data_IF_727897679608
#
_entry.id   IF_727897679608
#
_cell.length_a   1.000
_cell.length_b   1.000
_cell.length_c   1.000
_cell.angle_alpha   90.00
_cell.angle_beta   90.00
_cell.angle_gamma   90.00
#
_symmetry.space_group_name_H-M   'P 1'
#
loop_
_entity.id
_entity.type
_entity.pdbx_description
1 polymer ?
#
# COMPACT_ATOMS: atom_id res chain seq x y z
N UNK A 1 -4.58 2.94 16.97
CA UNK A 1 -4.66 1.73 16.21
C UNK A 1 -4.20 2.07 14.89
N UNK A 2 -2.98 0.98 14.38
CA UNK A 2 -2.05 0.84 13.51
C UNK A 2 -2.45 0.94 12.28
N UNK A 3 -4.18 0.27 11.91
CA UNK A 3 -4.81 0.61 10.66
C UNK A 3 -5.75 1.86 10.59
N UNK A 4 -5.98 2.48 9.89
CA UNK A 4 -7.06 3.71 10.02
C UNK A 4 -7.96 3.33 9.52
N UNK A 5 -9.21 3.96 9.97
CA UNK A 5 -10.77 2.86 10.22
C UNK A 5 -11.24 3.87 8.95
N UNK A 6 -10.43 4.71 8.10
CA UNK A 6 -10.78 4.70 6.76
C UNK A 6 -9.38 5.20 5.65
N UNK A 7 -9.53 4.47 4.66
CA UNK A 7 -8.51 5.36 3.59
C UNK A 7 -8.97 5.44 2.64
N UNK A 8 -8.73 6.55 1.32
CA UNK A 8 -9.75 6.98 0.09
C UNK A 8 -9.50 5.44 -0.37
N UNK A 9 -10.56 4.21 -0.58
CA UNK A 9 -10.70 3.25 -1.11
C UNK A 9 -10.57 2.92 -2.35
N UNK A 10 -10.63 3.76 -3.34
CA UNK A 10 -10.14 3.71 -4.90
C UNK A 10 -8.96 4.38 -5.69
N UNK A 11 -8.36 4.84 -4.67
CA UNK A 11 -7.04 5.88 -5.23
C UNK A 11 -5.54 5.05 -4.60
N UNK A 12 -4.94 4.22 -5.27
CA UNK A 12 -4.00 2.99 -4.57
C UNK A 12 -2.46 4.67 -4.29
N UNK A 13 -2.63 5.65 -5.22
CA UNK A 13 -1.67 6.91 -4.64
C UNK A 13 -1.49 7.44 -3.46
N UNK A 14 -3.23 7.74 -3.30
CA UNK A 14 -3.47 8.12 -1.94
C UNK A 14 -3.22 6.94 -1.14
N UNK A 15 -4.31 5.94 -1.07
CA UNK A 15 -3.55 4.81 -0.13
C UNK A 15 -1.42 4.69 0.23
N UNK A 16 -1.22 4.44 -0.49
CA UNK A 16 0.29 4.87 -0.55
C UNK A 16 1.14 5.87 0.09
N UNK A 17 0.21 7.32 -0.36
CA UNK A 17 0.75 8.95 0.64
C UNK A 17 0.12 8.84 1.98
N UNK A 18 -0.95 8.21 2.48
CA UNK A 18 -1.64 7.80 3.44
C UNK A 18 -0.42 7.05 4.48
N UNK A 19 -0.01 5.68 3.95
CA UNK A 19 0.27 5.00 4.85
C UNK A 19 1.88 5.53 5.00
N UNK A 20 2.33 6.24 3.84
CA UNK A 20 3.48 7.09 4.13
C UNK A 20 3.50 7.82 5.75
N UNK A 21 2.40 8.25 5.25
CA UNK A 21 2.14 9.80 6.43
C UNK A 21 2.45 9.10 7.64
N UNK A 22 1.37 8.40 7.74
CA UNK A 22 1.31 7.30 8.98
C UNK A 22 2.48 7.17 9.73
N UNK A 23 2.96 6.51 8.80
CA UNK A 23 4.60 5.90 9.26
C UNK A 23 5.79 7.04 9.77
N UNK A 24 5.75 7.94 8.84
CA UNK A 24 6.68 9.24 9.16
C UNK A 24 6.23 10.05 9.97
N UNK A 25 4.57 9.88 10.54
CA UNK A 25 4.06 10.78 11.39
C UNK A 25 4.49 10.54 12.92
N UNK A 26 4.71 11.33 13.63
CA UNK A 26 4.38 11.29 15.06
C UNK A 26 3.48 9.93 15.84
N UNK A 27 3.13 8.75 14.99
CA UNK A 27 2.33 7.56 15.55
C UNK A 27 2.84 6.89 16.70
N UNK A 28 2.68 7.57 18.03
CA UNK A 28 3.52 6.59 19.06
C UNK A 28 2.98 5.04 19.19
N UNK A 29 2.21 4.56 18.08
CA UNK A 29 2.19 3.45 18.40
C UNK A 29 3.28 2.48 17.43
N UNK A 30 3.19 3.27 16.15
CA UNK A 30 4.30 3.19 15.19
C UNK A 30 5.82 3.13 15.72
N UNK A 31 5.46 4.01 16.16
CA UNK A 31 7.34 4.60 16.71
C UNK A 31 7.88 3.33 17.76
N UNK A 32 6.50 2.48 18.54
CA UNK A 32 6.78 2.01 20.13
C UNK A 32 7.32 0.75 18.81
N UNK A 33 6.62 0.05 17.93
CA UNK A 33 7.30 -1.33 17.10
C UNK A 33 8.28 -0.67 16.47
N UNK A 34 8.76 0.24 15.79
CA UNK A 34 10.04 0.72 14.92
C UNK A 34 11.45 0.68 16.33
N UNK A 35 10.73 1.06 17.42
CA UNK A 35 12.12 1.02 18.59
C UNK A 35 12.35 -0.07 19.23
N UNK A 36 11.03 -0.93 19.15
CA UNK A 36 10.97 -2.61 19.75
C UNK A 36 11.50 -3.27 18.37
N UNK A 37 12.27 -3.12 17.25
CA UNK A 37 13.12 -3.75 16.28
C UNK A 37 13.98 -3.71 15.69
N UNK A 38 14.87 -1.87 16.70
CA UNK A 38 16.08 -1.86 16.67
C UNK A 38 16.67 -2.61 16.48
N UNK A 39 17.58 -2.33 15.59
CA UNK A 39 18.66 -3.53 15.11
C UNK A 39 18.37 -4.78 14.27
N UNK A 40 17.21 -4.87 14.28
CA UNK A 40 16.63 -6.47 13.05
C UNK A 40 16.73 -6.10 11.76
N UNK A 41 16.00 -4.55 11.17
CA UNK A 41 16.00 -4.67 9.97
C UNK A 41 16.38 -2.88 9.87
N UNK A 42 16.88 -2.49 8.79
CA UNK A 42 17.39 -1.34 8.80
C UNK A 42 16.40 -0.68 7.86
N UNK A 43 15.04 -1.13 7.74
CA UNK A 43 14.65 -0.71 7.03
C UNK A 43 12.97 -1.03 7.07
N UNK A 44 12.62 -1.07 8.56
CA UNK A 44 11.70 -1.47 9.52
C UNK A 44 10.53 -0.59 9.17
N UNK A 45 10.93 0.87 9.07
CA UNK A 45 9.43 1.90 9.15
C UNK A 45 9.19 1.66 7.46
N UNK A 46 9.73 1.41 6.45
CA UNK A 46 9.51 1.36 5.01
C UNK A 46 8.41 -0.34 4.78
N UNK A 47 9.04 -1.03 5.59
CA UNK A 47 8.42 -2.28 5.37
C UNK A 47 6.90 -2.30 6.38
N UNK A 48 6.95 -1.86 7.40
CA UNK A 48 5.66 -0.99 7.88
C UNK A 48 4.46 -0.13 7.03
N UNK A 49 5.03 0.60 6.19
CA UNK A 49 4.27 1.69 5.70
C UNK A 49 3.37 0.83 4.28
N UNK A 50 4.46 0.01 3.56
CA UNK A 50 3.65 -1.09 2.68
C UNK A 50 3.31 -2.49 3.15
N UNK A 51 3.36 -2.55 4.54
CA UNK A 51 2.31 -3.78 5.28
C UNK A 51 0.78 -2.74 5.95
N UNK A 52 0.93 -1.63 5.76
CA UNK A 52 -0.35 -0.51 6.07
C UNK A 52 -0.73 -0.84 4.27
N UNK A 53 0.22 -0.08 3.37
CA UNK A 53 -0.75 0.19 2.15
C UNK A 53 -1.61 -1.74 1.68
N UNK A 54 -0.60 -2.61 2.07
CA UNK A 54 -1.18 -4.10 1.67
C UNK A 54 -2.17 -4.05 2.29
N UNK A 55 -2.50 -4.30 3.36
CA UNK A 55 -3.84 -3.74 4.36
C UNK A 55 -5.11 -3.00 3.98
N UNK A 56 -4.87 -2.21 3.22
CA UNK A 56 -5.95 -1.23 2.93
C UNK A 56 -6.22 -1.67 1.01
N UNK A 57 -5.83 -2.09 0.52
CA UNK A 57 -5.94 -2.71 -0.83
C UNK A 57 -7.55 -2.98 -0.91
N UNK A 58 -8.65 -2.75 -1.27
CA UNK A 58 -9.59 -2.97 -1.66
C UNK A 58 -9.84 -3.26 -3.31
N UNK A 59 -11.11 -3.92 -3.67
CA UNK A 59 -11.78 -4.24 -4.89
C UNK A 59 -11.56 -3.34 -5.71
N UNK A 60 -12.68 -2.32 -4.74
CA UNK A 60 -12.79 -0.83 -5.35
C UNK A 60 -11.61 -0.20 -6.32
N UNK A 61 -10.86 -0.54 -5.96
CA UNK A 61 -9.32 -0.15 -6.64
C UNK A 61 -9.71 -0.08 -8.39
N UNK A 62 -10.27 -1.83 -8.61
CA UNK A 62 -10.21 -2.37 -10.00
C UNK A 62 -10.95 -1.91 -10.66
N UNK A 63 -12.54 -1.72 -9.41
CA UNK A 63 -14.16 -1.98 -10.18
C UNK A 63 -14.24 -0.38 -11.28
N UNK A 64 -13.32 0.75 -11.40
CA UNK A 64 -13.73 1.84 -12.51
C UNK A 64 -12.64 0.93 -13.62
N UNK A 65 -11.80 0.61 -13.75
CA UNK A 65 -11.11 -0.07 -14.73
C UNK A 65 -12.23 -0.89 -15.83
N UNK A 66 -12.42 -2.48 -14.78
CA UNK A 66 -13.64 -3.25 -15.12
C UNK A 66 -15.03 -2.57 -15.67
N UNK A 67 -15.47 -1.54 -14.94
CA UNK A 67 -16.92 -1.31 -15.06
C UNK A 67 -16.82 -0.57 -16.80
N UNK A 68 -15.71 0.37 -17.50
CA UNK A 68 -15.21 0.61 -17.99
C UNK A 68 -14.37 -0.09 -19.64
N UNK A 69 -14.42 -1.49 -19.17
CA UNK A 69 -13.50 -2.04 -20.42
C UNK A 69 -13.92 -4.04 -20.06
N UNK A 70 -14.06 -4.23 -21.36
CA UNK A 70 -14.32 -6.14 -21.27
C UNK A 70 -12.53 -6.12 -21.82
N UNK A 71 -12.04 -5.50 -22.65
CA UNK A 71 -10.62 -5.75 -22.57
C UNK A 71 -9.86 -7.25 -21.93
N UNK A 72 -8.97 -8.23 -22.92
CA UNK A 72 -8.86 -9.47 -22.49
C UNK A 72 -7.20 -8.96 -22.99
N UNK A 73 -6.20 -10.35 -21.90
CA UNK A 73 -4.82 -10.47 -22.26
C UNK A 73 -3.93 -9.13 -22.13
N UNK A 74 -3.18 -8.69 -22.82
CA UNK A 74 -2.32 -8.04 -23.16
C UNK A 74 -2.49 -6.12 -22.96
N UNK A 75 -4.09 -6.47 -23.54
CA UNK A 75 -5.10 -5.02 -23.35
C UNK A 75 -5.56 -4.38 -22.00
N UNK A 76 -5.63 -5.89 -21.24
CA UNK A 76 -6.38 -5.84 -19.95
C UNK A 76 -4.88 -5.36 -18.95
N UNK A 77 -4.03 -6.38 -19.09
CA UNK A 77 -2.50 -6.13 -18.12
C UNK A 77 -2.30 -4.57 -18.62
N UNK A 78 -1.89 -3.76 -19.50
CA UNK A 78 -1.75 -2.40 -19.64
C UNK A 78 -2.93 -1.43 -19.02
N UNK A 79 -4.05 -2.04 -19.14
CA UNK A 79 -4.86 -1.15 -18.16
C UNK A 79 -5.49 -1.07 -16.59
N UNK A 80 -4.88 -2.23 -16.11
CA UNK A 80 -4.54 -2.57 -14.66
C UNK A 80 -3.67 -2.69 -13.93
N UNK A 81 -2.66 -2.02 -14.69
CA UNK A 81 -1.20 -1.63 -14.64
C UNK A 81 -0.82 -0.46 -13.35
N UNK A 82 -1.72 0.61 -13.65
CA UNK A 82 -1.98 1.55 -12.16
C UNK A 82 -2.31 1.14 -11.12
N UNK A 83 -2.95 0.48 -11.09
CA UNK A 83 -3.10 -0.40 -9.65
C UNK A 83 -2.13 -1.94 -9.00
N UNK A 84 -1.73 -2.13 -10.27
CA UNK A 84 -1.00 -3.67 -10.02
C UNK A 84 0.64 -3.12 -9.68
N UNK A 85 1.27 -1.89 -10.45
CA UNK A 85 2.43 -1.89 -10.44
C UNK A 85 2.95 -1.04 -9.07
N UNK A 86 2.18 0.03 -7.91
CA UNK A 86 2.11 0.25 -6.77
C UNK A 86 2.42 -0.97 -5.97
N UNK A 87 1.56 -1.98 -6.33
CA UNK A 87 1.17 -3.45 -5.61
C UNK A 87 2.33 -4.16 -4.87
N UNK A 88 2.67 -3.98 -6.60
CA UNK A 88 4.32 -4.61 -6.71
C UNK A 88 5.10 -4.33 -6.03
N UNK A 89 5.58 -2.93 -6.24
CA UNK A 89 6.30 -2.17 -5.71
C UNK A 89 6.35 -2.80 -4.08
N UNK A 90 5.08 -2.67 -3.40
CA UNK A 90 5.35 -2.45 -1.84
C UNK A 90 5.47 -4.24 -1.62
N UNK A 91 5.19 -5.16 -2.51
CA UNK A 91 5.57 -6.70 -2.50
C UNK A 91 6.76 -6.66 -2.32
N UNK A 92 7.76 -5.97 -3.35
CA UNK A 92 9.19 -5.76 -3.57
C UNK A 92 9.87 -5.12 -2.35
N UNK A 93 9.39 -4.23 -1.44
CA UNK A 93 10.00 -3.88 -0.26
C UNK A 93 9.58 -4.65 0.56
N UNK A 94 8.78 -5.15 1.03
CA UNK A 94 8.55 -6.52 2.00
C UNK A 94 9.38 -7.70 2.04
N UNK A 95 10.00 -7.95 0.28
CA UNK A 95 10.67 -8.83 0.49
C UNK A 95 12.16 -8.42 0.19
N UNK A 96 12.84 -7.74 0.28
CA UNK A 96 14.03 -6.98 0.74
C UNK A 96 13.92 -6.62 1.50
#
# INVERSE_FOLDING_TARGET
SIIPEKFTEDDVEMICAEAKSLCCSNNVDINKVVSSLDGVSANVQQHLSAMIVMACLSVKLVNPIFARSDAIGTVMRKKIKPVTDPVLEQIHILRS
#
